data_IF_462925711844
#
_entry.id   IF_462925711844
#
_cell.length_a   1.000
_cell.length_b   1.000
_cell.length_c   1.000
_cell.angle_alpha   90.00
_cell.angle_beta   90.00
_cell.angle_gamma   90.00
#
_symmetry.space_group_name_H-M   'P 1'
#
loop_
_entity.id
_entity.type
_entity.pdbx_description
1 polymer ?
#
# COMPACT_ATOMS: atom_id res chain seq x y z
N UNK A 1 -2.74 -7.75 -13.00
CA UNK A 1 -1.99 -7.64 -14.22
C UNK A 1 -1.36 -8.31 -14.92
N UNK A 2 -1.49 -8.80 -16.04
CA UNK A 2 -1.10 -9.61 -17.01
C UNK A 2 0.17 -8.27 -17.85
N UNK A 3 1.69 -8.38 -17.76
CA UNK A 3 2.53 -7.73 -18.18
C UNK A 3 1.91 -7.37 -19.63
N UNK A 4 1.72 -6.05 -20.27
CA UNK A 4 1.38 -5.66 -21.44
C UNK A 4 0.06 -5.73 -21.88
N UNK A 5 -0.96 -5.71 -20.89
CA UNK A 5 -2.36 -4.96 -20.56
C UNK A 5 -2.33 -3.69 -20.89
N UNK A 6 -3.34 -3.10 -21.83
CA UNK A 6 -3.56 -1.66 -21.69
C UNK A 6 -3.89 -1.28 -20.78
N UNK A 7 -4.72 -1.70 -19.77
CA UNK A 7 -5.14 -0.96 -18.82
C UNK A 7 -5.15 -1.48 -17.21
N UNK A 8 -4.97 -0.87 -16.56
CA UNK A 8 -4.61 -1.48 -14.88
C UNK A 8 -5.83 -2.52 -14.17
N UNK A 9 -5.76 -3.80 -14.28
CA UNK A 9 -6.70 -4.44 -13.77
C UNK A 9 -7.14 -4.55 -12.27
N UNK A 10 -6.54 -3.29 -11.63
CA UNK A 10 -7.25 -3.26 -9.92
C UNK A 10 -6.38 -1.74 -10.15
N UNK A 11 -7.14 -0.99 -9.44
CA UNK A 11 -7.26 0.55 -9.12
C UNK A 11 -7.70 0.67 -7.55
N UNK A 12 -6.68 1.55 -6.52
CA UNK A 12 -6.84 2.27 -5.49
C UNK A 12 -6.13 2.90 -4.63
N UNK A 13 -7.22 3.35 -3.91
CA UNK A 13 -6.60 4.50 -2.90
C UNK A 13 -7.02 4.16 -1.44
N UNK A 14 -5.60 4.20 -0.39
CA UNK A 14 -5.95 4.02 0.62
C UNK A 14 -5.90 5.05 1.40
N UNK A 15 -7.11 5.65 2.53
CA UNK A 15 -6.88 6.93 2.94
C UNK A 15 -6.94 7.20 4.28
N UNK A 16 -6.19 7.99 5.25
CA UNK A 16 -6.55 8.36 6.40
C UNK A 16 -7.47 9.08 6.41
N UNK A 17 -8.48 9.11 7.63
CA UNK A 17 -10.01 9.30 7.47
C UNK A 17 -10.90 9.19 6.22
N UNK A 18 -12.24 9.97 6.24
CA UNK A 18 -13.13 9.73 5.43
C UNK A 18 -12.25 10.52 4.36
N UNK A 19 -12.94 9.41 3.03
CA UNK A 19 -12.70 10.40 1.47
C UNK A 19 -14.05 9.85 1.05
N UNK A 20 -14.35 10.80 -0.28
CA UNK A 20 -15.79 10.97 -0.89
C UNK A 20 -15.13 9.57 -2.21
N UNK A 21 -16.41 9.04 -2.15
CA UNK A 21 -16.12 7.69 -3.31
C UNK A 21 -15.21 8.32 -4.76
N UNK A 22 -14.61 7.85 -4.76
CA UNK A 22 -13.74 8.22 -6.23
C UNK A 22 -14.15 7.07 -7.50
N UNK A 23 -14.57 7.67 -8.72
CA UNK A 23 -14.69 6.97 -10.10
C UNK A 23 -13.83 6.14 -10.72
N UNK A 24 -13.78 4.80 -10.38
CA UNK A 24 -12.81 4.08 -11.15
C UNK A 24 -11.37 4.00 -10.55
N UNK A 25 -11.64 3.84 -8.88
CA UNK A 25 -10.40 3.24 -8.07
C UNK A 25 -11.39 2.65 -7.03
N UNK A 26 -10.74 1.67 -6.44
CA UNK A 26 -11.78 1.60 -5.00
C UNK A 26 -10.58 2.22 -3.56
N UNK A 27 -11.55 2.72 -2.69
CA UNK A 27 -11.40 3.66 -1.89
C UNK A 27 -11.77 3.12 -0.69
N UNK A 28 -10.27 2.75 0.21
CA UNK A 28 -10.14 2.06 1.40
C UNK A 28 -10.21 3.24 2.71
N UNK A 29 -10.71 3.81 3.08
CA UNK A 29 -10.55 4.54 4.38
C UNK A 29 -10.37 4.13 5.72
N UNK A 30 -9.63 4.64 6.51
CA UNK A 30 -9.19 4.11 7.53
C UNK A 30 -9.09 5.28 8.74
N UNK A 31 -9.54 4.88 9.72
CA UNK A 31 -9.58 6.15 11.00
C UNK A 31 -8.47 6.07 11.27
N UNK A 32 -7.48 5.46 11.79
CA UNK A 32 -6.23 5.27 12.01
C UNK A 32 -5.10 5.11 11.68
N UNK A 33 -3.74 5.69 11.62
CA UNK A 33 -3.16 5.57 10.56
C UNK A 33 -2.26 3.79 10.58
N UNK A 34 -2.45 3.36 11.48
CA UNK A 34 -1.99 2.14 11.84
C UNK A 34 -2.79 1.42 10.88
N UNK A 35 -4.02 1.71 10.88
CA UNK A 35 -4.81 0.15 9.90
C UNK A 35 -4.66 1.01 8.81
N UNK A 36 -4.20 2.02 8.23
CA UNK A 36 -3.83 2.11 6.84
C UNK A 36 -2.68 1.68 6.37
N UNK A 37 -1.45 1.56 7.46
CA UNK A 37 -0.40 0.90 7.28
C UNK A 37 -0.89 -0.62 7.08
N UNK A 38 -1.13 -1.25 8.05
CA UNK A 38 -1.41 -2.51 8.04
C UNK A 38 -2.12 -3.39 6.93
N UNK A 39 -3.49 -1.95 6.80
CA UNK A 39 -4.22 -2.46 5.60
C UNK A 39 -3.18 -2.36 3.91
N UNK A 40 -2.10 -1.68 3.65
CA UNK A 40 -1.48 -1.64 2.93
C UNK A 40 -0.68 -2.93 2.92
N UNK A 41 0.02 -3.39 3.72
CA UNK A 41 0.97 -4.69 3.96
C UNK A 41 -0.48 -5.85 3.29
N UNK A 42 -1.43 -5.72 3.90
CA UNK A 42 -2.36 -6.89 3.84
C UNK A 42 -2.57 -6.78 2.01
N UNK A 43 -2.75 -5.71 1.25
CA UNK A 43 -2.75 -5.38 0.09
C UNK A 43 -1.88 -5.84 -0.77
N UNK A 44 -0.58 -5.66 -0.05
CA UNK A 44 0.57 -6.38 -1.00
C UNK A 44 0.23 -7.61 -1.03
N UNK A 45 0.44 -8.48 0.22
CA UNK A 45 0.00 -9.66 0.45
C UNK A 45 -0.72 -10.24 -0.33
N UNK A 46 -2.09 -9.74 -0.62
CA UNK A 46 -2.87 -10.40 -1.61
C UNK A 46 -2.75 -10.15 -2.67
N UNK A 47 -1.95 -9.28 -3.11
CA UNK A 47 -1.91 -9.30 -4.43
C UNK A 47 -0.36 -9.44 -4.65
N UNK A 48 0.64 -9.96 -4.13
CA UNK A 48 1.63 -10.63 -4.08
C UNK A 48 2.70 -10.26 -5.85
N UNK A 49 2.59 -9.03 -6.05
CA UNK A 49 3.09 -8.60 -7.02
C UNK A 49 4.69 -8.85 -7.32
N UNK A 50 5.05 -9.37 -8.24
CA UNK A 50 6.67 -9.33 -8.89
C UNK A 50 7.45 -8.11 -8.76
N UNK A 51 6.57 -7.13 -9.02
CA UNK A 51 7.31 -5.90 -8.89
C UNK A 51 6.40 -5.39 -8.27
N UNK A 52 7.16 -4.61 -7.10
CA UNK A 52 6.80 -3.01 -7.12
C UNK A 52 7.36 -1.71 -7.45
N UNK A 53 6.84 -0.98 -8.20
CA UNK A 53 7.77 0.39 -8.86
C UNK A 53 6.93 1.58 -8.60
N UNK A 54 7.96 2.69 -8.81
CA UNK A 54 7.06 3.79 -8.17
C UNK A 54 8.13 4.84 -8.25
N UNK A 55 8.12 6.04 -8.41
CA UNK A 55 9.14 7.47 -8.78
C UNK A 55 9.77 7.53 -7.24
N UNK A 56 10.47 7.26 -7.19
CA UNK A 56 11.94 7.49 -5.83
C UNK A 56 11.46 6.68 -4.62
N UNK A 57 10.70 5.74 -5.02
CA UNK A 57 10.26 4.86 -4.13
C UNK A 57 10.88 4.31 -3.26
N UNK A 58 12.34 3.69 -3.94
CA UNK A 58 13.37 2.55 -3.12
C UNK A 58 13.94 3.64 -2.53
N UNK A 59 14.08 5.18 -2.44
CA UNK A 59 15.05 6.26 -1.29
C UNK A 59 13.70 6.76 -0.78
N UNK A 60 12.58 7.06 -0.85
CA UNK A 60 12.09 7.79 -0.28
C UNK A 60 10.57 7.03 0.40
N UNK A 61 10.01 6.47 -0.29
CA UNK A 61 8.38 5.99 -0.02
C UNK A 61 8.77 4.49 0.94
N UNK A 62 9.12 3.76 0.42
CA UNK A 62 9.81 2.41 1.65
C UNK A 62 10.49 2.82 2.49
N UNK A 63 11.48 3.21 2.49
CA UNK A 63 12.13 3.73 3.38
C UNK A 63 11.57 4.54 4.61
N UNK A 64 10.32 5.42 4.05
CA UNK A 64 9.65 6.12 5.04
C UNK A 64 8.48 5.57 5.66
N UNK A 65 8.12 4.49 4.59
CA UNK A 65 7.07 3.98 5.52
C UNK A 65 7.20 2.94 6.22
N UNK A 66 8.39 1.99 6.25
CA UNK A 66 9.18 0.84 7.35
C UNK A 66 9.71 2.13 8.68
N UNK A 67 9.56 3.25 8.62
CA UNK A 67 10.37 4.21 9.41
C UNK A 67 9.28 4.23 10.00
N UNK A 68 8.38 4.97 9.55
CA UNK A 68 7.30 4.85 10.39
C UNK A 68 5.95 4.10 10.95
N UNK A 69 6.32 3.02 10.30
CA UNK A 69 5.67 1.78 10.79
C UNK A 69 6.60 0.98 12.45
N UNK A 70 8.20 1.70 12.46
CA UNK A 70 8.69 1.34 13.51
C UNK A 70 8.43 2.31 14.37
N UNK A 71 8.17 3.64 14.41
CA UNK A 71 7.70 4.81 14.75
C UNK A 71 6.16 4.50 15.98
N UNK A 72 5.48 3.72 15.46
CA UNK A 72 4.35 3.37 15.81
C UNK A 72 4.03 1.87 16.38
N UNK A 73 5.06 1.17 16.38
CA UNK A 73 5.01 -0.32 17.17
C UNK A 73 4.92 -1.15 15.99
N UNK A 74 4.67 -1.00 15.26
CA UNK A 74 4.04 -1.96 14.18
C UNK A 74 4.92 -3.01 13.29
N UNK A 75 5.71 -3.76 14.29
CA UNK A 75 6.92 -4.61 13.98
C UNK A 75 6.46 -5.48 12.90
N UNK A 76 5.50 -5.93 12.72
CA UNK A 76 4.68 -7.10 11.95
C UNK A 76 4.77 -6.44 10.25
N UNK A 77 4.87 -4.76 10.42
CA UNK A 77 4.50 -4.33 9.25
C UNK A 77 5.90 -4.35 8.29
N UNK A 78 6.95 -4.46 9.52
CA UNK A 78 8.78 -4.64 8.52
C UNK A 78 9.02 -5.75 8.02
N UNK A 79 8.08 -6.99 7.78
CA UNK A 79 7.82 -7.95 6.78
C UNK A 79 6.99 -7.44 5.54
N UNK A 80 7.21 -7.28 4.49
CA UNK A 80 7.07 -7.09 3.21
C UNK A 80 7.13 -8.15 1.99
N UNK A 81 8.36 -8.59 2.36
CA UNK A 81 8.99 -9.55 1.42
C UNK A 81 8.61 -10.78 1.47
N UNK A 82 8.39 -11.94 0.45
CA UNK A 82 7.97 -13.27 0.36
C UNK A 82 8.51 -14.04 1.65
N UNK A 83 9.22 -13.37 2.64
CA UNK A 83 10.32 -14.81 3.32
C UNK A 83 10.80 -13.36 4.75
#
# INVERSE_FOLDING_TARGET
TTTGDAEPYFRCVLTWKTCSPFQGAQVFSHHMEEGLLMSFKQLLMDKDPDFVVGYNSSNFDVPYLLRRAASLGLISFLSLGRI
#
